data_IF_473350480099
#
_entry.id   IF_473350480099
#
_cell.length_a   1.000
_cell.length_b   1.000
_cell.length_c   1.000
_cell.angle_alpha   90.00
_cell.angle_beta   90.00
_cell.angle_gamma   90.00
#
_symmetry.space_group_name_H-M   'P 1'
#
loop_
_entity.id
_entity.type
_entity.pdbx_description
1 polymer ?
#
# COMPACT_ATOMS: atom_id res chain seq x y z
N UNK A 1 -35.80 39.27 23.17
CA UNK A 1 -36.44 38.32 23.93
C UNK A 1 -36.56 37.03 23.98
N UNK A 2 -36.66 36.08 24.76
CA UNK A 2 -36.53 34.30 24.53
C UNK A 2 -36.24 33.47 23.61
N UNK A 3 -36.93 34.25 22.53
CA UNK A 3 -36.69 32.92 20.96
C UNK A 3 -35.78 33.56 20.97
N UNK A 4 -34.95 34.73 20.79
CA UNK A 4 -33.65 35.57 20.58
C UNK A 4 -32.41 34.78 21.24
N UNK A 5 -32.53 34.06 22.85
CA UNK A 5 -31.26 33.49 23.81
C UNK A 5 -31.74 32.32 23.65
N UNK A 6 -32.67 31.72 23.30
CA UNK A 6 -32.98 30.06 23.09
C UNK A 6 -32.12 30.34 21.39
N UNK A 7 -32.60 30.89 20.23
CA UNK A 7 -31.66 31.09 19.47
C UNK A 7 -30.28 30.99 19.42
N UNK A 8 -29.62 32.04 20.04
CA UNK A 8 -28.52 32.01 20.93
C UNK A 8 -27.54 31.11 21.39
N UNK A 9 -28.14 30.39 22.09
CA UNK A 9 -28.06 29.21 22.79
C UNK A 9 -27.93 28.40 22.07
N UNK A 10 -28.56 27.63 21.38
CA UNK A 10 -28.63 26.89 19.96
C UNK A 10 -27.17 26.96 18.74
N UNK A 11 -26.90 27.78 19.00
CA UNK A 11 -25.94 28.85 17.85
C UNK A 11 -24.65 27.91 18.74
N UNK A 12 -24.62 28.55 20.06
CA UNK A 12 -23.23 28.35 20.85
C UNK A 12 -23.40 26.78 20.87
N UNK A 13 -24.27 25.89 21.39
CA UNK A 13 -24.20 24.16 21.96
C UNK A 13 -23.87 24.46 20.19
N UNK A 14 -24.26 24.05 19.51
CA UNK A 14 -24.16 23.44 17.14
C UNK A 14 -22.78 23.92 17.50
N UNK A 15 -22.06 25.10 17.32
CA UNK A 15 -21.03 25.52 17.52
C UNK A 15 -19.81 24.66 18.30
N UNK A 16 -19.91 24.28 19.69
CA UNK A 16 -19.07 23.59 20.16
C UNK A 16 -19.03 22.54 20.38
N UNK A 17 -20.24 21.97 19.89
CA UNK A 17 -20.47 20.03 18.78
C UNK A 17 -20.10 19.97 17.55
N UNK A 18 -19.51 20.93 16.99
CA UNK A 18 -19.85 20.93 15.76
C UNK A 18 -18.17 19.73 15.20
N UNK A 19 -16.82 19.95 15.92
CA UNK A 19 -16.49 18.84 15.82
C UNK A 19 -16.66 17.35 16.28
N UNK A 20 -17.62 17.06 16.81
CA UNK A 20 -18.20 15.63 17.33
C UNK A 20 -19.29 15.42 16.09
N UNK A 21 -20.05 16.13 15.75
CA UNK A 21 -21.20 16.05 14.29
C UNK A 21 -20.11 16.07 13.31
N UNK A 22 -18.97 16.74 12.92
CA UNK A 22 -18.49 16.27 11.43
C UNK A 22 -17.71 14.65 11.40
N UNK A 23 -17.27 14.51 12.91
CA UNK A 23 -16.74 12.97 13.19
C UNK A 23 -17.93 12.08 12.92
N UNK A 24 -19.21 12.26 13.72
CA UNK A 24 -20.41 11.52 13.47
C UNK A 24 -20.81 11.15 11.76
N UNK A 25 -20.65 12.11 11.34
CA UNK A 25 -21.45 11.96 9.72
C UNK A 25 -20.13 11.71 9.11
N UNK A 26 -19.07 11.80 9.06
CA UNK A 26 -17.89 11.50 8.64
C UNK A 26 -17.83 9.37 8.63
N UNK A 27 -17.95 9.28 10.15
CA UNK A 27 -18.27 7.89 10.23
C UNK A 27 -19.74 7.25 9.11
N UNK A 28 -20.56 7.74 9.25
CA UNK A 28 -22.00 7.79 8.21
C UNK A 28 -21.86 7.63 7.11
N UNK A 29 -20.21 8.38 6.65
CA UNK A 29 -20.09 8.42 5.26
C UNK A 29 -19.38 7.26 5.08
N UNK A 30 -18.18 7.05 5.67
CA UNK A 30 -17.46 5.80 5.69
C UNK A 30 -18.29 4.51 5.71
N UNK A 31 -19.05 4.25 6.58
CA UNK A 31 -20.01 3.42 6.52
C UNK A 31 -20.67 2.86 5.39
N UNK A 32 -21.46 4.10 4.63
CA UNK A 32 -22.38 4.45 3.82
C UNK A 32 -21.60 3.47 2.09
N UNK A 33 -20.43 4.36 1.96
CA UNK A 33 -19.88 4.44 0.97
C UNK A 33 -18.52 3.59 1.02
N UNK A 34 -17.78 3.14 2.17
CA UNK A 34 -17.47 1.85 2.33
C UNK A 34 -15.58 2.57 1.48
N UNK A 35 -15.30 3.35 1.39
CA UNK A 35 -13.46 3.41 1.49
C UNK A 35 -12.71 2.80 1.78
N UNK A 36 -12.98 1.90 3.21
CA UNK A 36 -12.50 0.74 3.53
C UNK A 36 -13.72 0.05 4.46
N UNK A 37 -13.04 -1.14 4.62
CA UNK A 37 -13.55 -1.73 5.87
C UNK A 37 -12.66 -2.25 6.94
N UNK A 38 -13.29 -2.62 8.00
CA UNK A 38 -12.63 -4.00 8.86
C UNK A 38 -11.88 -4.83 8.14
N UNK A 39 -10.26 -5.32 8.43
CA UNK A 39 -9.26 -6.02 7.72
C UNK A 39 -8.83 -5.30 6.61
N UNK A 40 -9.11 -4.25 6.45
CA UNK A 40 -8.19 -3.88 4.99
C UNK A 40 -6.98 -2.76 5.80
N UNK A 41 -6.10 -3.36 5.20
CA UNK A 41 -4.64 -2.43 5.25
C UNK A 41 -4.58 -1.26 4.51
N UNK A 42 -4.57 0.22 5.41
CA UNK A 42 -4.99 1.45 4.71
C UNK A 42 -4.03 2.36 4.84
N UNK A 43 -3.71 3.37 4.48
CA UNK A 43 -2.83 4.35 4.80
C UNK A 43 -3.72 5.82 4.37
N UNK A 44 -3.69 6.73 5.47
CA UNK A 44 -3.94 7.73 5.71
C UNK A 44 -3.88 8.94 7.00
N UNK A 45 -3.52 9.98 6.83
CA UNK A 45 -3.39 11.10 7.87
C UNK A 45 -1.97 10.92 8.22
N UNK A 46 -0.69 10.25 7.13
CA UNK A 46 0.48 10.12 7.25
C UNK A 46 1.06 8.87 8.17
N UNK A 47 -0.41 7.75 8.44
CA UNK A 47 -0.01 6.51 9.44
C UNK A 47 -0.74 5.59 8.42
N UNK A 48 -0.72 4.43 8.53
CA UNK A 48 -0.62 3.07 7.94
C UNK A 48 -1.17 1.96 9.02
N UNK A 49 -1.99 1.01 8.57
CA UNK A 49 -2.38 -0.10 9.61
C UNK A 49 -3.47 -0.74 9.07
N UNK A 50 -4.12 -2.08 9.82
CA UNK A 50 -5.18 -2.84 10.02
C UNK A 50 -6.44 -1.85 10.16
N UNK A 51 -7.42 -1.60 9.82
CA UNK A 51 -8.51 -1.20 10.15
C UNK A 51 -9.05 -2.30 10.81
N UNK A 52 -9.12 -1.99 12.52
CA UNK A 52 -9.37 -2.70 13.74
C UNK A 52 -11.33 -2.57 13.97
N UNK A 53 -11.38 -1.28 13.59
CA UNK A 53 -12.79 -0.88 13.75
C UNK A 53 -13.16 0.32 13.90
N UNK A 54 -14.53 0.31 13.14
CA UNK A 54 -15.20 1.80 13.06
C UNK A 54 -16.10 1.94 13.72
N UNK A 55 -15.68 3.16 14.97
CA UNK A 55 -16.49 3.64 15.94
C UNK A 55 -17.25 4.93 15.78
N UNK A 56 -18.20 5.51 16.11
CA UNK A 56 -19.18 6.50 15.94
C UNK A 56 -18.28 7.76 15.45
N UNK A 57 -17.18 8.26 16.46
CA UNK A 57 -16.56 9.46 15.83
C UNK A 57 -15.13 8.93 15.40
N UNK A 58 -14.43 7.62 15.77
CA UNK A 58 -13.03 7.16 14.96
C UNK A 58 -13.01 5.83 14.74
N UNK A 59 -11.88 6.23 13.40
CA UNK A 59 -12.04 4.96 13.00
C UNK A 59 -10.44 3.97 13.39
N UNK A 60 -10.33 2.86 14.17
CA UNK A 60 -9.18 2.14 14.79
C UNK A 60 -8.35 1.29 13.76
N UNK A 61 -6.83 1.78 13.67
CA UNK A 61 -6.18 0.95 13.33
C UNK A 61 -5.25 0.19 14.29
N UNK A 62 -4.86 -1.16 13.74
CA UNK A 62 -3.49 -1.67 13.61
C UNK A 62 -2.73 -1.37 13.23
N UNK A 63 -1.49 -0.97 13.90
CA UNK A 63 -0.32 -0.63 12.96
C UNK A 63 0.48 -2.08 13.12
N UNK A 64 1.87 -2.80 12.37
CA UNK A 64 2.04 -3.76 12.05
C UNK A 64 2.90 -4.37 13.06
N UNK A 65 3.35 -3.44 13.87
CA UNK A 65 4.07 -4.00 15.49
C UNK A 65 3.00 -3.40 16.13
N UNK A 66 1.88 -3.60 16.24
CA UNK A 66 0.87 -3.52 16.88
C UNK A 66 0.77 -2.34 18.15
N UNK A 67 0.72 -1.25 17.30
CA UNK A 67 0.33 -0.24 18.14
C UNK A 67 -1.09 0.34 17.70
N UNK A 68 -1.58 0.58 18.42
CA UNK A 68 -3.34 1.15 18.04
C UNK A 68 -3.02 2.62 17.53
N UNK A 69 -4.03 3.22 16.56
CA UNK A 69 -4.29 4.53 16.11
C UNK A 69 -5.59 4.67 15.91
N UNK A 70 -6.01 5.74 16.85
CA UNK A 70 -6.90 6.77 16.51
C UNK A 70 -7.51 7.63 15.94
N UNK A 71 -7.83 7.77 14.55
CA UNK A 71 -8.39 8.73 14.08
C UNK A 71 -10.02 9.45 13.61
N UNK A 72 -10.09 10.61 13.65
CA UNK A 72 -11.25 11.26 13.76
C UNK A 72 -11.64 10.84 12.08
N UNK A 73 -13.30 10.55 12.26
CA UNK A 73 -14.15 10.02 11.12
C UNK A 73 -13.95 11.35 10.18
N UNK A 74 -14.16 12.21 10.44
CA UNK A 74 -14.37 13.41 9.90
C UNK A 74 -12.80 13.59 9.16
N UNK A 75 -11.91 13.34 9.24
CA UNK A 75 -10.21 13.13 8.82
C UNK A 75 -10.37 12.54 7.58
N UNK A 76 -11.30 10.89 8.14
CA UNK A 76 -10.97 9.79 7.06
C UNK A 76 -12.26 10.18 5.72
N UNK A 77 -12.86 10.84 6.55
CA UNK A 77 -14.18 10.84 5.20
C UNK A 77 -13.88 11.87 4.52
N UNK A 78 -13.00 13.44 4.58
CA UNK A 78 -12.65 14.20 4.07
C UNK A 78 -11.25 13.93 3.44
N UNK A 79 -10.39 13.01 3.91
CA UNK A 79 -9.02 12.88 3.32
C UNK A 79 -8.35 11.81 2.05
N UNK A 80 -7.26 12.07 2.64
CA UNK A 80 -6.79 10.86 0.91
C UNK A 80 -6.82 9.59 2.27
N UNK A 81 -7.08 8.54 1.51
CA UNK A 81 -7.07 7.34 1.90
C UNK A 81 -6.83 6.24 1.08
N UNK A 82 -5.33 5.46 0.70
CA UNK A 82 -4.99 4.24 0.09
C UNK A 82 -5.79 3.18 0.65
N UNK A 83 -6.01 2.51 0.19
CA UNK A 83 -6.60 1.22 0.42
C UNK A 83 -6.13 0.18 -0.54
N UNK A 84 -4.91 -0.60 0.22
CA UNK A 84 -4.31 -1.73 -0.48
C UNK A 84 -4.95 -3.19 -0.57
N UNK A 85 -6.58 -3.30 0.01
CA UNK A 85 -7.16 -4.70 -0.07
C UNK A 85 -8.16 -4.75 -0.78
N UNK A 86 -8.91 -3.40 -1.64
CA UNK A 86 -9.93 -3.17 -2.31
C UNK A 86 -9.21 -3.80 -3.20
N UNK A 87 -8.61 -3.76 -4.24
CA UNK A 87 -8.16 -4.46 -5.48
C UNK A 87 -7.44 -5.94 -4.84
N UNK A 88 -8.07 -6.94 -5.78
CA UNK A 88 -7.72 -8.55 -5.72
C UNK A 88 -6.21 -8.36 -6.19
N UNK A 89 -5.63 -7.75 -6.72
CA UNK A 89 -3.95 -7.82 -7.54
C UNK A 89 -3.12 -6.97 -6.93
N UNK A 90 -2.06 -7.11 -7.26
CA UNK A 90 -1.39 -6.18 -6.92
C UNK A 90 0.25 -6.04 -8.10
N UNK A 91 0.27 -4.96 -7.83
CA UNK A 91 1.96 -5.20 -8.70
C UNK A 91 3.15 -4.85 -7.97
N UNK A 92 4.04 -5.94 -8.19
CA UNK A 92 5.10 -6.11 -7.22
C UNK A 92 6.68 -5.65 -7.98
N UNK A 93 7.14 -4.76 -7.81
CA UNK A 93 8.45 -4.11 -8.53
C UNK A 93 9.84 -4.76 -8.03
N UNK A 94 10.51 -4.99 -8.47
CA UNK A 94 11.86 -4.63 -8.33
C UNK A 94 13.07 -4.13 -8.99
N UNK A 95 14.03 -3.27 -8.32
CA UNK A 95 14.86 -2.88 -9.48
C UNK A 95 16.15 -3.60 -9.48
N UNK A 96 16.95 -3.95 -10.22
CA UNK A 96 18.10 -4.40 -9.82
C UNK A 96 19.40 -4.53 -10.43
N UNK A 97 20.17 -4.00 -9.47
CA UNK A 97 21.50 -2.95 -10.49
C UNK A 97 22.25 -3.89 -10.95
N UNK A 98 22.90 -4.16 -11.76
CA UNK A 98 23.98 -4.66 -12.67
C UNK A 98 25.31 -3.96 -12.81
N UNK A 99 26.48 -4.43 -12.59
CA UNK A 99 27.49 -3.64 -13.64
C UNK A 99 27.30 -3.08 -15.08
N UNK A 100 27.90 -2.02 -15.45
CA UNK A 100 28.48 -1.66 -16.95
C UNK A 100 28.95 -2.70 -17.12
N UNK A 101 28.69 -2.83 -18.97
CA UNK A 101 29.30 -4.11 -19.15
C UNK A 101 28.89 -5.88 -19.50
N UNK A 102 28.16 -6.09 -18.15
CA UNK A 102 26.91 -7.05 -18.54
C UNK A 102 26.03 -7.44 -19.33
N UNK A 103 25.69 -8.25 -20.09
CA UNK A 103 25.07 -8.04 -21.12
C UNK A 103 23.38 -8.58 -20.64
N UNK A 104 22.78 -7.51 -20.80
CA UNK A 104 21.26 -6.98 -20.13
C UNK A 104 20.47 -7.96 -20.79
N UNK A 105 20.66 -8.88 -22.25
CA UNK A 105 19.45 -9.94 -22.65
C UNK A 105 19.80 -10.83 -21.74
N UNK A 106 20.60 -11.45 -21.56
CA UNK A 106 21.44 -12.21 -20.33
C UNK A 106 20.65 -11.90 -19.04
N UNK A 107 21.09 -10.85 -18.42
CA UNK A 107 20.10 -10.83 -17.25
C UNK A 107 18.77 -10.77 -17.26
N UNK A 108 18.24 -10.31 -18.21
CA UNK A 108 16.89 -10.24 -18.60
C UNK A 108 16.70 -11.64 -18.71
N UNK A 109 17.35 -12.59 -19.43
CA UNK A 109 16.54 -14.16 -19.32
C UNK A 109 16.44 -14.79 -17.98
N UNK A 110 17.60 -14.42 -17.50
CA UNK A 110 17.66 -14.95 -15.56
C UNK A 110 16.37 -14.53 -14.96
N UNK A 111 16.51 -12.94 -14.70
CA UNK A 111 15.27 -12.33 -14.13
C UNK A 111 13.98 -13.30 -14.84
N UNK A 112 13.34 -13.17 -15.79
CA UNK A 112 12.55 -13.93 -16.43
C UNK A 112 12.10 -15.61 -16.06
N UNK A 113 13.16 -16.28 -15.86
CA UNK A 113 12.98 -17.72 -15.60
C UNK A 113 12.71 -17.90 -13.98
N UNK A 114 14.04 -16.95 -13.11
CA UNK A 114 13.29 -16.19 -11.78
C UNK A 114 11.75 -16.33 -11.63
N UNK A 115 11.05 -15.19 -12.83
CA UNK A 115 9.65 -14.86 -11.91
C UNK A 115 8.60 -16.13 -12.83
N UNK A 116 9.13 -16.54 -14.18
CA UNK A 116 8.52 -18.04 -14.28
C UNK A 116 8.68 -19.12 -13.26
N UNK A 117 9.28 -19.35 -12.53
CA UNK A 117 9.25 -20.19 -11.65
C UNK A 117 8.46 -20.43 -10.66
N UNK A 118 7.76 -19.03 -10.22
CA UNK A 118 6.78 -18.68 -9.09
C UNK A 118 5.32 -19.02 -9.61
N UNK A 119 4.72 -19.84 -9.23
CA UNK A 119 3.46 -20.02 -9.59
C UNK A 119 2.70 -19.00 -8.93
N UNK A 120 2.68 -18.19 -8.01
CA UNK A 120 1.87 -17.44 -7.54
C UNK A 120 1.87 -16.43 -8.34
N UNK A 121 3.40 -15.92 -9.13
CA UNK A 121 2.51 -14.69 -9.86
C UNK A 121 2.00 -15.13 -11.20
N UNK A 122 1.21 -13.97 -12.07
CA UNK A 122 -0.14 -13.93 -12.30
C UNK A 122 0.77 -13.82 -14.18
N UNK A 123 -0.02 -14.81 -15.07
CA UNK A 123 1.01 -14.71 -16.31
C UNK A 123 0.37 -13.86 -17.25
N UNK A 124 -1.04 -13.16 -16.69
CA UNK A 124 -1.79 -11.87 -17.40
C UNK A 124 -2.33 -11.18 -16.24
N UNK A 125 -1.41 -9.69 -16.13
CA UNK A 125 -0.57 -8.91 -17.21
C UNK A 125 0.43 -9.80 -16.83
N UNK A 126 1.10 -10.38 -18.70
CA UNK A 126 3.06 -11.28 -18.22
C UNK A 126 3.81 -10.19 -17.86
N UNK A 127 4.49 -10.32 -17.01
CA UNK A 127 5.63 -9.77 -16.59
C UNK A 127 6.16 -8.83 -17.34
N UNK A 128 6.93 -7.99 -16.76
CA UNK A 128 7.27 -7.31 -17.60
C UNK A 128 8.89 -6.72 -17.12
N UNK A 129 9.71 -6.53 -17.73
CA UNK A 129 11.23 -6.75 -17.88
C UNK A 129 12.05 -5.68 -18.41
N UNK A 130 12.29 -4.54 -18.12
CA UNK A 130 13.38 -3.45 -19.08
C UNK A 130 14.48 -2.88 -18.36
N UNK A 131 15.53 -2.31 -18.98
CA UNK A 131 16.36 -1.25 -18.46
C UNK A 131 15.65 -0.09 -17.93
N UNK A 132 15.45 0.02 -16.97
CA UNK A 132 15.35 0.94 -16.05
C UNK A 132 15.72 2.66 -15.96
N UNK A 133 17.12 2.38 -16.01
CA UNK A 133 18.30 3.64 -15.61
C UNK A 133 19.56 3.28 -15.78
N UNK A 134 20.02 4.33 -16.16
CA UNK A 134 21.93 3.79 -16.08
C UNK A 134 22.18 5.10 -15.25
N UNK A 135 22.47 4.91 -14.14
CA UNK A 135 23.36 5.36 -13.01
C UNK A 135 24.74 5.31 -13.36
N UNK A 136 25.11 6.13 -12.33
CA UNK A 136 26.57 6.34 -12.26
C UNK A 136 27.36 4.96 -11.97
N UNK A 137 26.83 4.16 -10.94
CA UNK A 137 27.69 3.17 -11.05
C UNK A 137 27.28 1.68 -11.42
N UNK A 138 26.25 1.91 -11.45
CA UNK A 138 25.05 0.52 -12.02
C UNK A 138 24.29 0.70 -13.34
N UNK A 139 23.99 -0.10 -13.75
CA UNK A 139 22.71 -0.16 -14.60
C UNK A 139 21.53 -0.75 -13.96
N UNK A 140 20.44 -0.38 -14.01
CA UNK A 140 19.10 -0.83 -13.07
C UNK A 140 18.33 -0.91 -13.94
N UNK A 141 17.67 -2.50 -13.89
CA UNK A 141 16.93 -3.29 -14.66
C UNK A 141 15.58 -3.09 -13.80
N UNK A 142 14.25 -3.10 -14.13
CA UNK A 142 13.00 -2.83 -13.44
C UNK A 142 12.34 -4.57 -14.30
N UNK A 143 12.12 -5.13 -12.76
CA UNK A 143 10.89 -6.11 -13.02
C UNK A 143 9.57 -5.82 -12.64
N UNK A 144 8.37 -6.01 -12.91
CA UNK A 144 7.35 -6.11 -12.31
C UNK A 144 6.37 -6.65 -13.00
N UNK A 145 5.83 -7.79 -11.79
CA UNK A 145 4.63 -8.97 -12.28
C UNK A 145 3.51 -8.67 -11.01
N UNK A 146 2.35 -8.87 -11.82
CA UNK A 146 1.16 -9.18 -10.85
C UNK A 146 0.99 -10.70 -10.12
N UNK A 147 0.81 -10.29 -8.35
CA UNK A 147 0.08 -11.03 -7.85
C UNK A 147 -0.94 -10.90 -7.38
N UNK A 148 -1.95 -12.20 -6.76
CA UNK A 148 -2.55 -12.02 -5.33
C UNK A 148 -2.15 -11.03 -5.03
N UNK A 149 -2.74 -9.98 -4.02
CA UNK A 149 -3.30 -8.96 -2.87
C UNK A 149 -2.28 -9.73 -1.55
N UNK A 150 -2.88 -10.80 -0.87
CA UNK A 150 -2.16 -11.62 0.26
C UNK A 150 -0.88 -12.20 -0.25
N UNK A 151 -0.55 -12.47 -1.31
CA UNK A 151 1.40 -13.02 -1.60
C UNK A 151 2.05 -11.87 -2.20
N UNK A 152 1.64 -10.56 -2.00
CA UNK A 152 2.58 -9.36 -2.48
C UNK A 152 4.20 -9.51 -1.63
N UNK A 153 3.67 -10.00 -0.21
CA UNK A 153 4.92 -9.70 0.49
C UNK A 153 5.64 -11.35 0.54
N UNK A 154 5.30 -11.32 0.42
CA UNK A 154 5.76 -13.52 0.21
C UNK A 154 6.50 -13.50 -1.26
N UNK A 155 6.07 -13.33 -2.62
CA UNK A 155 6.52 -12.87 -3.30
C UNK A 155 7.51 -12.36 -3.58
N UNK A 156 7.50 -11.09 -2.97
CA UNK A 156 8.42 -9.99 -2.64
C UNK A 156 9.85 -10.11 -2.54
N UNK A 157 10.28 -10.97 -0.75
CA UNK A 157 10.70 -11.45 -0.36
C UNK A 157 11.33 -12.80 -0.53
N UNK A 158 10.79 -13.58 -1.31
CA UNK A 158 11.42 -14.93 -2.15
C UNK A 158 12.25 -14.48 -3.50
N UNK A 159 11.66 -13.62 -4.17
CA UNK A 159 11.99 -13.25 -5.19
C UNK A 159 13.13 -11.95 -5.26
N UNK A 160 13.48 -11.52 -4.00
CA UNK A 160 15.02 -10.74 -3.70
C UNK A 160 15.87 -11.68 -3.32
N UNK A 161 15.02 -12.71 -2.63
CA UNK A 161 16.43 -13.88 -1.96
C UNK A 161 16.93 -14.92 -3.31
N UNK A 162 15.75 -15.19 -3.80
CA UNK A 162 16.32 -16.08 -5.62
C UNK A 162 17.30 -15.19 -6.41
N UNK A 163 16.76 -13.73 -6.49
CA UNK A 163 17.34 -13.41 -7.37
C UNK A 163 18.81 -12.90 -6.78
N UNK A 164 19.05 -12.92 -5.38
CA UNK A 164 20.59 -12.73 -4.72
C UNK A 164 21.60 -14.39 -5.26
N UNK A 165 20.35 -14.87 -4.81
CA UNK A 165 21.45 -16.61 -5.24
C UNK A 165 21.80 -16.71 -6.05
N UNK A 166 21.12 -16.77 -7.08
CA UNK A 166 21.27 -16.84 -8.49
C UNK A 166 22.67 -16.18 -8.94
N UNK A 167 22.43 -14.92 -8.75
CA UNK A 167 23.46 -13.78 -9.15
C UNK A 167 24.74 -14.04 -8.70
N UNK A 168 24.38 -14.56 -7.61
CA UNK A 168 25.59 -15.13 -7.15
C UNK A 168 26.99 -16.48 -7.21
N UNK A 169 25.64 -17.15 -7.55
CA UNK A 169 26.18 -18.19 -8.21
C UNK A 169 26.59 -18.22 -9.94
N UNK A 170 26.07 -17.53 -10.41
CA UNK A 170 26.61 -17.04 -12.28
C UNK A 170 27.65 -16.36 -11.88
N UNK A 171 27.80 -15.44 -10.85
CA UNK A 171 29.05 -14.60 -10.76
C UNK A 171 30.75 -15.85 -10.48
N UNK A 172 30.29 -16.74 -9.41
CA UNK A 172 31.33 -17.73 -9.32
C UNK A 172 31.38 -18.86 -10.49
N UNK A 173 30.75 -18.70 -11.02
CA UNK A 173 30.96 -19.74 -12.06
C UNK A 173 31.60 -18.82 -13.45
N UNK A 174 31.84 -17.47 -13.66
CA UNK A 174 32.51 -16.85 -14.22
C UNK A 174 34.22 -16.80 -13.52
N UNK A 175 34.63 -16.81 -12.74
CA UNK A 175 36.02 -16.77 -11.85
C UNK A 175 36.62 -18.23 -12.34
#
# INVERSE_FOLDING_TARGET
SFAALLASAGVAVGMALSGNLQNFAGGLIVLLFKPYKVGDWIESQGVSGTVKEIQIFHTILTTGDNKVIYIPNGAMSSGVVTNYNTQTTRRVEWIVGVDYGEDYNKVQQIVRDILTADNRILTDPAPFIALHALDASSVNVVARVWVNTADYWGVYFDINKTIYETFNEKGRSEE
#
